data_IF_076202200139
#
_entry.id   IF_076202200139
#
_cell.length_a   1.000
_cell.length_b   1.000
_cell.length_c   1.000
_cell.angle_alpha   90.00
_cell.angle_beta   90.00
_cell.angle_gamma   90.00
#
_symmetry.space_group_name_H-M   'P 1'
#
loop_
_entity.id
_entity.type
_entity.pdbx_description
1 polymer ?
#
# COMPACT_ATOMS: atom_id res chain seq x y z
N UNK A 1 -20.81 9.31 9.67
CA UNK A 1 -20.14 9.01 9.26
C UNK A 1 -19.17 7.37 9.47
N UNK A 2 -19.55 6.59 8.83
CA UNK A 2 -19.03 5.27 9.70
C UNK A 2 -17.60 4.86 10.19
N UNK A 3 -17.39 3.90 11.21
CA UNK A 3 -16.12 3.70 11.32
C UNK A 3 -15.32 3.03 10.05
N UNK A 4 -15.72 2.72 9.12
CA UNK A 4 -15.35 2.21 8.14
C UNK A 4 -14.64 3.30 7.28
N UNK A 5 -15.22 4.14 7.28
CA UNK A 5 -14.60 5.33 6.46
C UNK A 5 -13.77 5.89 6.73
N UNK A 6 -13.16 5.63 8.26
CA UNK A 6 -12.22 6.03 8.84
C UNK A 6 -10.75 5.39 8.82
N UNK A 7 -11.42 4.14 8.85
CA UNK A 7 -10.25 3.13 8.82
C UNK A 7 -9.47 2.69 7.31
N UNK A 8 -10.37 3.45 6.06
CA UNK A 8 -10.33 3.47 5.08
C UNK A 8 -9.06 4.57 4.96
N UNK A 9 -9.50 5.45 4.97
CA UNK A 9 -9.02 7.10 5.44
C UNK A 9 -7.01 6.58 5.98
N UNK A 10 -7.04 6.10 6.73
CA UNK A 10 -6.11 5.69 7.63
C UNK A 10 -5.09 4.80 6.82
N UNK A 11 -6.01 3.66 6.43
CA UNK A 11 -4.92 3.04 5.58
C UNK A 11 -4.71 3.45 4.09
N UNK A 12 -5.08 4.28 3.84
CA UNK A 12 -4.69 5.45 2.56
C UNK A 12 -4.15 6.27 2.28
N UNK A 13 -3.95 6.87 3.49
CA UNK A 13 -2.74 8.16 3.65
C UNK A 13 -1.54 7.55 4.47
N UNK A 14 -1.33 6.78 5.12
CA UNK A 14 -0.01 6.45 5.81
C UNK A 14 1.06 6.11 5.44
N UNK A 15 0.79 5.82 3.96
CA UNK A 15 2.51 5.22 3.06
C UNK A 15 3.20 4.13 4.13
N UNK A 16 4.01 4.35 3.68
CA UNK A 16 5.15 3.23 4.71
C UNK A 16 4.62 3.43 6.18
N UNK A 17 4.20 4.51 6.60
CA UNK A 17 3.70 4.22 8.75
C UNK A 17 2.96 3.21 8.87
N UNK A 18 2.30 2.74 7.92
CA UNK A 18 1.06 1.69 7.93
C UNK A 18 1.89 0.16 8.66
N UNK A 19 3.32 0.18 8.07
CA UNK A 19 3.89 -1.70 7.97
C UNK A 19 4.88 -1.09 9.41
N UNK A 20 5.40 0.47 9.46
CA UNK A 20 6.26 0.71 10.99
C UNK A 20 5.94 0.52 11.91
N UNK A 21 4.30 0.97 12.28
CA UNK A 21 3.47 0.70 13.48
C UNK A 21 3.54 -0.48 13.94
N UNK A 22 2.86 -1.29 12.94
CA UNK A 22 2.50 -2.86 13.14
C UNK A 22 4.56 -3.46 13.48
N UNK A 23 5.51 -3.65 12.97
CA UNK A 23 6.22 -3.73 12.91
C UNK A 23 7.03 -3.49 14.25
N UNK A 24 7.27 -2.18 14.49
CA UNK A 24 7.79 -1.55 15.78
C UNK A 24 6.93 -2.28 16.71
N UNK A 25 5.92 -1.89 17.44
CA UNK A 25 4.86 -3.06 18.30
C UNK A 25 5.16 -4.37 18.51
N UNK A 26 5.55 -5.23 17.31
CA UNK A 26 6.46 -6.64 17.16
C UNK A 26 7.43 -6.75 17.60
N UNK A 27 8.39 -5.69 17.68
CA UNK A 27 9.70 -5.45 18.26
C UNK A 27 9.81 -5.36 18.99
N UNK A 28 8.79 -4.98 19.90
CA UNK A 28 8.75 -4.01 21.37
C UNK A 28 8.15 -5.45 22.12
N UNK A 29 7.12 -6.17 21.54
CA UNK A 29 6.66 -7.41 22.38
C UNK A 29 8.16 -8.99 22.27
N UNK A 30 8.86 -8.47 21.08
CA UNK A 30 9.92 -9.65 21.20
C UNK A 30 10.70 -9.14 22.17
N UNK A 31 10.83 -7.92 21.87
CA UNK A 31 11.98 -7.72 22.97
C UNK A 31 11.77 -7.78 24.37
N UNK A 32 10.45 -7.55 24.82
CA UNK A 32 9.83 -8.08 26.21
C UNK A 32 9.88 -9.00 26.49
N UNK A 33 9.46 -9.80 25.27
CA UNK A 33 9.65 -11.82 25.40
C UNK A 33 11.08 -12.09 25.49
N UNK A 34 11.94 -11.90 24.87
CA UNK A 34 13.34 -12.12 24.86
C UNK A 34 13.86 -11.38 26.39
N UNK A 35 13.73 -10.34 27.30
CA UNK A 35 13.89 -9.86 28.35
C UNK A 35 14.00 -10.96 29.42
N UNK A 36 12.65 -11.60 29.14
CA UNK A 36 12.17 -13.23 29.86
C UNK A 36 13.53 -14.67 29.53
N UNK A 37 14.20 -14.49 28.77
CA UNK A 37 14.70 -15.36 28.82
C UNK A 37 16.66 -14.19 29.04
N UNK A 38 16.61 -13.42 28.86
CA UNK A 38 18.06 -13.02 29.85
C UNK A 38 18.60 -13.50 30.77
N UNK A 39 19.81 -14.01 30.56
CA UNK A 39 20.07 -14.87 31.60
C UNK A 39 21.28 -13.44 32.51
N UNK A 40 21.46 -11.99 32.23
CA UNK A 40 22.81 -11.48 33.42
C UNK A 40 22.73 -11.58 34.40
N UNK A 41 21.59 -12.13 35.47
CA UNK A 41 21.68 -11.98 36.78
C UNK A 41 22.42 -13.75 37.09
N UNK A 42 22.39 -14.51 35.82
CA UNK A 42 22.68 -16.11 36.39
C UNK A 42 24.22 -15.93 36.58
N UNK A 43 24.44 -17.07 37.22
CA UNK A 43 25.39 -17.07 38.34
C UNK A 43 26.52 -18.27 37.42
N UNK A 44 27.78 -18.47 37.17
CA UNK A 44 28.01 -19.35 36.43
C UNK A 44 28.78 -20.39 37.29
N UNK A 45 28.80 -21.53 37.18
CA UNK A 45 29.27 -23.25 37.75
C UNK A 45 29.95 -23.87 36.86
N UNK A 46 30.62 -24.47 37.17
CA UNK A 46 31.28 -25.82 36.18
C UNK A 46 30.52 -26.98 36.94
N UNK A 47 29.89 -27.98 35.76
CA UNK A 47 29.22 -29.17 35.58
C UNK A 47 30.12 -29.98 35.12
N UNK A 48 29.82 -31.38 35.92
CA UNK A 48 30.92 -32.57 35.01
C UNK A 48 29.93 -33.30 34.94
N UNK A 49 30.11 -33.72 33.47
CA UNK A 49 28.95 -35.06 32.35
C UNK A 49 29.65 -36.08 33.19
N UNK A 50 27.97 -36.63 33.38
CA UNK A 50 27.87 -37.94 33.96
C UNK A 50 27.18 -38.83 33.05
N UNK A 51 27.17 -38.14 31.73
CA UNK A 51 26.63 -39.09 30.47
C UNK A 51 26.16 -38.32 29.75
N UNK A 52 26.20 -38.77 28.28
CA UNK A 52 26.17 -38.28 26.76
C UNK A 52 25.78 -39.21 26.21
N UNK A 53 24.36 -39.20 25.58
CA UNK A 53 23.43 -39.29 24.32
C UNK A 53 23.69 -39.16 23.33
N UNK A 54 23.68 -39.80 22.19
CA UNK A 54 24.20 -39.45 21.11
C UNK A 54 22.56 -39.49 20.06
N UNK A 55 22.23 -38.32 19.64
CA UNK A 55 20.75 -38.71 18.77
C UNK A 55 21.58 -37.96 17.15
N UNK A 56 20.26 -38.30 16.47
CA UNK A 56 20.44 -37.95 14.76
C UNK A 56 19.37 -37.40 14.73
N UNK A 57 19.25 -36.00 14.29
CA UNK A 57 18.22 -34.66 14.01
C UNK A 57 17.62 -35.22 12.47
N UNK A 58 16.30 -34.74 12.36
CA UNK A 58 15.34 -35.22 10.88
C UNK A 58 16.85 -34.62 9.59
N UNK A 59 17.77 -33.60 10.06
CA UNK A 59 18.29 -33.39 8.49
C UNK A 59 19.84 -34.67 8.64
N UNK A 60 20.14 -35.18 9.53
CA UNK A 60 20.93 -36.36 9.75
C UNK A 60 22.12 -35.55 10.26
N UNK A 61 21.74 -34.73 10.79
CA UNK A 61 23.28 -33.87 11.76
C UNK A 61 23.29 -34.79 13.37
N UNK A 62 24.27 -35.29 13.92
CA UNK A 62 24.25 -35.42 14.81
C UNK A 62 24.56 -34.36 16.06
N UNK A 63 23.58 -35.03 17.32
CA UNK A 63 23.63 -33.94 18.09
C UNK A 63 23.74 -34.83 19.71
N UNK A 64 23.78 -34.06 20.80
CA UNK A 64 24.22 -34.46 21.88
C UNK A 64 23.29 -33.87 22.96
N UNK A 65 22.90 -35.03 23.76
CA UNK A 65 21.71 -35.03 25.16
C UNK A 65 23.22 -35.41 26.35
N UNK A 66 23.70 -34.02 26.93
CA UNK A 66 24.64 -33.82 28.16
C UNK A 66 23.80 -34.14 29.07
N UNK A 67 24.10 -35.12 30.01
CA UNK A 67 23.95 -35.00 31.50
C UNK A 67 24.80 -34.89 32.57
N UNK A 68 24.83 -34.22 33.42
CA UNK A 68 26.19 -33.16 34.40
C UNK A 68 25.17 -32.90 35.33
N UNK A 69 26.30 -32.85 36.64
CA UNK A 69 26.01 -32.46 38.05
C UNK A 69 26.83 -31.29 38.47
N UNK A 70 26.37 -30.69 38.95
CA UNK A 70 27.27 -29.10 39.29
C UNK A 70 26.66 -28.44 40.83
N UNK A 71 27.82 -28.02 41.43
CA UNK A 71 27.56 -27.34 42.20
C UNK A 71 27.07 -26.02 42.26
N UNK A 72 26.12 -25.43 43.17
CA UNK A 72 25.69 -23.86 43.54
C UNK A 72 26.61 -23.52 44.59
N UNK A 73 26.42 -21.84 44.44
CA UNK A 73 27.79 -21.01 44.83
C UNK A 73 27.19 -21.08 46.43
N UNK A 74 25.98 -21.39 46.57
CA UNK A 74 25.20 -21.93 48.10
C UNK A 74 24.88 -23.19 48.76
N UNK A 75 26.59 -24.36 47.50
CA UNK A 75 26.59 -25.58 48.34
C UNK A 75 25.54 -25.97 47.87
N UNK A 76 24.53 -25.69 47.18
CA UNK A 76 23.11 -26.97 46.89
C UNK A 76 23.71 -27.62 45.75
N UNK A 77 24.13 -28.66 45.77
CA UNK A 77 24.51 -29.94 44.82
C UNK A 77 23.32 -30.36 43.86
N UNK A 78 23.39 -30.47 42.37
CA UNK A 78 22.21 -30.59 41.47
C UNK A 78 22.58 -31.70 40.83
N UNK A 79 21.53 -32.60 40.58
CA UNK A 79 22.09 -33.69 39.74
C UNK A 79 21.15 -33.95 38.69
N UNK A 80 21.77 -34.82 37.77
CA UNK A 80 21.06 -34.93 36.58
C UNK A 80 20.24 -34.13 36.22
N UNK A 81 21.05 -33.15 35.39
CA UNK A 81 20.77 -31.74 34.87
C UNK A 81 21.33 -32.13 33.33
N UNK A 82 20.11 -31.64 32.39
CA UNK A 82 20.39 -31.57 31.04
C UNK A 82 20.64 -30.60 30.03
N UNK A 83 21.50 -30.81 29.18
CA UNK A 83 21.42 -29.88 28.08
C UNK A 83 21.34 -30.85 26.39
N UNK A 84 20.12 -30.50 25.67
CA UNK A 84 20.24 -31.02 25.14
C UNK A 84 20.57 -30.31 23.02
N UNK A 85 20.87 -31.09 22.35
CA UNK A 85 21.00 -30.25 21.12
C UNK A 85 21.81 -29.84 20.76
N UNK A 86 23.24 -30.57 21.59
CA UNK A 86 23.94 -29.96 21.62
C UNK A 86 24.86 -30.59 20.31
N UNK A 87 25.50 -29.34 19.19
CA UNK A 87 26.51 -30.48 18.35
C UNK A 87 28.12 -30.77 18.61
N UNK A 88 28.50 -30.47 19.79
CA UNK A 88 30.01 -30.72 19.85
C UNK A 88 29.65 -32.06 20.93
N UNK A 89 30.90 -32.83 20.38
CA UNK A 89 30.93 -34.37 21.11
C UNK A 89 31.47 -33.95 22.47
N UNK A 90 31.18 -34.35 23.53
CA UNK A 90 31.30 -34.77 25.24
C UNK A 90 31.18 -35.95 25.86
N UNK A 91 32.74 -35.64 26.65
CA UNK A 91 32.98 -37.13 27.54
C UNK A 91 32.45 -37.24 28.51
N UNK A 92 32.66 -38.21 29.07
CA UNK A 92 31.97 -38.35 30.71
C UNK A 92 33.58 -37.97 31.24
N UNK A 93 33.20 -37.16 32.73
CA UNK A 93 33.97 -36.26 33.23
C UNK A 93 34.47 -35.03 32.13
N UNK A 94 34.20 -34.60 31.38
CA UNK A 94 34.42 -33.76 31.21
C UNK A 94 33.76 -32.27 31.85
N UNK A 95 34.25 -31.02 31.65
CA UNK A 95 33.86 -29.70 32.47
C UNK A 95 33.14 -28.88 31.32
N UNK A 96 31.73 -28.49 31.51
CA UNK A 96 30.92 -27.47 31.16
C UNK A 96 30.29 -26.75 31.62
N UNK A 97 30.32 -25.45 30.88
CA UNK A 97 29.89 -24.53 31.59
C UNK A 97 28.40 -24.21 31.68
N UNK A 98 27.90 -23.70 32.94
CA UNK A 98 26.49 -23.77 33.67
C UNK A 98 26.22 -22.07 33.91
N UNK A 99 25.34 -21.97 33.52
CA UNK A 99 24.64 -20.37 33.70
C UNK A 99 23.21 -20.94 34.72
N UNK A 100 23.42 -20.39 35.99
CA UNK A 100 22.21 -20.94 36.52
C UNK A 100 21.55 -19.35 37.13
N UNK A 101 20.38 -19.44 37.33
CA UNK A 101 19.06 -18.74 38.04
C UNK A 101 19.65 -18.86 39.54
N UNK A 102 20.12 -18.15 40.71
CA UNK A 102 20.18 -18.02 41.96
C UNK A 102 18.85 -17.98 42.56
N UNK A 103 17.94 -17.40 41.95
CA UNK A 103 16.53 -17.71 42.75
C UNK A 103 15.91 -19.47 42.20
N UNK A 104 16.10 -19.92 41.39
CA UNK A 104 15.88 -20.89 40.22
C UNK A 104 16.72 -22.16 39.99
N UNK A 105 17.68 -22.52 40.66
CA UNK A 105 18.83 -23.43 40.34
C UNK A 105 18.55 -24.28 39.20
N UNK A 106 17.03 -25.21 39.24
CA UNK A 106 16.95 -25.76 37.81
C UNK A 106 17.19 -24.99 36.75
N UNK A 107 16.75 -23.87 36.81
CA UNK A 107 16.70 -22.93 35.29
C UNK A 107 18.22 -22.76 34.96
N UNK A 108 18.78 -23.58 34.21
CA UNK A 108 20.12 -23.73 33.37
C UNK A 108 20.35 -22.84 31.94
N UNK A 109 21.41 -22.37 31.80
CA UNK A 109 21.48 -22.53 30.32
C UNK A 109 23.33 -22.94 29.78
N UNK A 110 23.54 -23.12 28.32
CA UNK A 110 25.00 -23.47 28.60
C UNK A 110 25.79 -21.86 27.58
N UNK A 111 25.02 -21.03 27.51
CA UNK A 111 25.29 -19.34 27.11
C UNK A 111 24.43 -17.88 27.87
N UNK A 112 25.55 -17.49 27.97
CA UNK A 112 25.37 -16.03 28.88
C UNK A 112 24.13 -15.06 27.94
N UNK A 113 23.25 -14.61 27.65
CA UNK A 113 22.58 -13.94 26.53
C UNK A 113 22.61 -12.79 27.20
N UNK A 114 23.01 -11.70 26.53
CA UNK A 114 23.38 -10.11 27.47
C UNK A 114 22.27 -9.14 27.32
N UNK A 115 21.74 -8.51 28.08
CA UNK A 115 20.81 -7.91 28.22
C UNK A 115 20.83 -6.62 26.99
N UNK A 116 21.58 -6.79 26.27
CA UNK A 116 21.43 -5.55 25.50
C UNK A 116 20.39 -5.84 24.36
N UNK A 117 21.03 -7.17 24.03
CA UNK A 117 20.25 -7.91 22.30
C UNK A 117 17.99 -7.33 23.18
N UNK A 118 17.64 -7.56 23.87
CA UNK A 118 15.99 -7.88 24.37
C UNK A 118 16.13 -5.68 24.00
N UNK A 119 16.72 -5.07 24.90
CA UNK A 119 17.07 -3.89 25.05
C UNK A 119 17.23 -2.83 23.50
N UNK A 120 18.08 -4.02 22.53
CA UNK A 120 18.27 -3.19 21.32
C UNK A 120 17.01 -3.11 20.38
N UNK A 121 16.19 -4.80 20.62
CA UNK A 121 14.94 -4.76 20.17
C UNK A 121 14.06 -3.73 20.56
N UNK A 122 13.28 -3.33 21.90
CA UNK A 122 12.69 -2.19 22.38
C UNK A 122 13.35 -0.84 21.97
N UNK A 123 14.05 -0.47 21.90
CA UNK A 123 14.32 0.36 21.35
C UNK A 123 14.02 0.72 19.96
N UNK A 124 14.03 -0.38 18.80
CA UNK A 124 14.64 0.01 17.32
C UNK A 124 12.80 0.04 17.41
N UNK A 125 11.92 -0.73 17.72
CA UNK A 125 10.76 -1.33 18.16
C UNK A 125 10.22 0.41 18.09
N UNK A 126 10.44 1.02 19.56
CA UNK A 126 10.15 2.32 19.90
C UNK A 126 10.27 3.52 18.94
N UNK A 127 11.74 3.60 18.21
CA UNK A 127 11.73 4.67 17.13
C UNK A 127 10.78 4.30 15.60
N UNK A 128 10.75 2.69 15.68
CA UNK A 128 10.11 2.36 14.38
C UNK A 128 8.55 2.85 14.63
N UNK A 129 8.00 3.17 15.55
CA UNK A 129 5.95 3.01 16.56
C UNK A 129 6.44 4.49 16.40
N UNK A 130 7.46 5.50 17.02
CA UNK A 130 7.50 6.78 16.93
C UNK A 130 7.15 7.39 15.77
N UNK A 131 8.39 6.78 14.50
CA UNK A 131 8.40 7.51 13.40
C UNK A 131 6.87 7.04 12.67
N UNK A 132 6.35 6.28 12.99
CA UNK A 132 5.14 5.69 12.09
C UNK A 132 3.73 6.50 12.50
N UNK A 133 3.98 6.62 13.96
CA UNK A 133 3.05 8.03 14.51
C UNK A 133 3.15 8.94 13.90
N UNK A 134 4.55 9.53 13.70
CA UNK A 134 4.54 10.76 13.31
C UNK A 134 4.18 11.41 12.13
N UNK A 135 4.72 10.10 10.91
CA UNK A 135 4.39 10.46 9.86
C UNK A 135 2.86 10.60 9.27
N UNK A 136 2.43 9.55 10.20
CA UNK A 136 0.70 9.54 10.25
C UNK A 136 0.04 10.72 10.58
N UNK A 137 0.40 11.46 11.24
CA UNK A 137 -0.02 12.42 12.17
C UNK A 137 0.75 13.81 10.92
N UNK A 138 1.68 13.83 9.93
CA UNK A 138 2.15 14.55 9.04
C UNK A 138 1.07 14.29 7.62
N UNK A 139 0.89 13.04 7.59
CA UNK A 139 -0.13 12.88 6.57
C UNK A 139 -1.82 13.17 6.61
N UNK A 140 -2.37 13.27 7.84
CA UNK A 140 -3.69 13.68 8.28
C UNK A 140 -3.36 15.47 8.28
N UNK A 141 -2.45 15.97 8.89
CA UNK A 141 -2.33 17.35 8.46
C UNK A 141 -2.24 18.03 7.26
N UNK A 142 -1.59 17.26 6.14
CA UNK A 142 -1.50 17.40 4.87
C UNK A 142 -2.65 17.32 4.39
N UNK A 143 -3.45 16.05 4.47
CA UNK A 143 -5.14 15.93 4.02
C UNK A 143 -6.25 17.55 4.82
N UNK A 144 -5.94 17.37 6.20
CA UNK A 144 -6.83 18.64 7.01
C UNK A 144 -6.48 20.02 6.19
N UNK A 145 -5.44 20.58 5.52
CA UNK A 145 -4.95 21.53 4.96
C UNK A 145 -5.40 21.19 3.13
N UNK A 146 -5.59 20.15 2.76
CA UNK A 146 -5.96 20.38 1.33
C UNK A 146 -7.69 19.85 1.58
N UNK A 147 -8.17 19.61 2.43
CA UNK A 147 -9.53 20.15 2.77
C UNK A 147 -9.82 21.12 3.31
N UNK A 148 -9.08 22.18 3.53
CA UNK A 148 -9.36 23.44 4.49
C UNK A 148 -9.62 24.59 2.79
N UNK A 149 -8.65 24.08 1.61
CA UNK A 149 -8.23 24.48 1.02
C UNK A 149 -9.05 24.58 -0.26
N UNK A 150 -9.66 23.36 -0.65
CA UNK A 150 -10.86 22.85 -1.23
C UNK A 150 -11.96 22.07 -0.36
N UNK A 151 -13.53 23.22 -0.13
CA UNK A 151 -14.41 22.99 0.68
C UNK A 151 -14.73 21.71 0.08
N UNK A 152 -15.13 20.35 1.00
CA UNK A 152 -16.02 19.15 0.78
C UNK A 152 -17.43 19.48 -0.08
N UNK A 153 -17.19 18.60 -0.75
CA UNK A 153 -18.89 18.83 -1.37
C UNK A 153 -19.62 19.18 -0.44
N UNK A 154 -20.74 19.79 -0.45
CA UNK A 154 -21.99 20.38 0.58
C UNK A 154 -22.97 19.19 0.27
N UNK A 155 -23.66 18.95 0.88
CA UNK A 155 -24.99 17.91 1.02
C UNK A 155 -25.93 18.21 0.09
N UNK A 156 -25.68 18.94 -0.17
CA UNK A 156 -26.65 19.35 -1.71
C UNK A 156 -26.04 18.86 -2.96
N UNK A 157 -24.24 19.69 -3.05
CA UNK A 157 -23.60 19.04 -4.25
C UNK A 157 -24.03 17.26 -4.78
N UNK A 158 -23.72 16.56 -3.03
CA UNK A 158 -23.95 15.04 -3.30
C UNK A 158 -25.42 14.90 -3.95
N UNK A 159 -26.55 15.11 -2.91
CA UNK A 159 -27.65 14.83 -3.12
C UNK A 159 -28.49 15.12 -4.64
N UNK A 160 -27.58 16.54 -5.71
CA UNK A 160 -27.62 16.75 -6.74
C UNK A 160 -27.06 15.58 -7.67
N UNK A 161 -25.87 15.36 -7.60
CA UNK A 161 -25.37 13.90 -8.09
C UNK A 161 -25.70 12.97 -8.01
N UNK A 162 -26.45 11.99 -7.36
CA UNK A 162 -27.32 11.29 -7.74
C UNK A 162 -28.41 11.04 -8.53
N UNK A 163 -28.94 12.55 -8.41
CA UNK A 163 -29.89 12.66 -9.79
C UNK A 163 -29.12 13.13 -10.93
N UNK A 164 -28.03 13.40 -11.21
CA UNK A 164 -27.48 13.83 -12.29
C UNK A 164 -27.82 12.84 -13.55
N UNK A 165 -28.21 11.50 -13.66
CA UNK A 165 -28.34 10.81 -14.80
C UNK A 165 -29.97 11.51 -15.06
N UNK A 166 -30.76 11.66 -14.83
CA UNK A 166 -31.79 12.28 -15.12
C UNK A 166 -32.28 13.76 -14.67
N UNK A 167 -31.07 14.10 -14.22
CA UNK A 167 -31.34 15.86 -14.65
C UNK A 167 -31.56 16.31 -15.72
N UNK A 168 -32.12 17.42 -16.17
CA UNK A 168 -32.54 18.08 -17.30
C UNK A 168 -31.13 19.56 -17.18
N UNK A 169 -30.59 18.97 -18.38
CA UNK A 169 -29.54 19.70 -18.71
C UNK A 169 -28.11 19.09 -18.31
N UNK A 170 -28.32 18.00 -17.77
CA UNK A 170 -27.23 16.94 -17.94
C UNK A 170 -27.00 15.96 -19.08
N UNK A 171 -25.65 16.42 -19.76
CA UNK A 171 -25.74 15.69 -21.19
C UNK A 171 -24.89 14.19 -20.82
N UNK A 172 -24.85 13.39 -21.13
CA UNK A 172 -24.12 11.74 -21.08
C UNK A 172 -23.05 12.20 -22.05
N UNK A 173 -21.63 11.46 -21.83
CA UNK A 173 -20.91 11.58 -22.75
C UNK A 173 -20.14 10.33 -22.41
N UNK A 174 -19.50 9.65 -23.33
CA UNK A 174 -18.62 8.28 -23.45
C UNK A 174 -16.66 8.85 -23.51
N UNK A 175 -16.42 8.49 -22.59
CA UNK A 175 -14.85 8.21 -23.05
C UNK A 175 -14.26 6.89 -22.76
N UNK A 176 -13.24 6.75 -24.14
CA UNK A 176 -12.76 5.51 -24.44
C UNK A 176 -11.65 5.69 -24.68
N UNK A 177 -10.49 4.63 -25.18
CA UNK A 177 -9.39 4.36 -25.92
C UNK A 177 -9.66 3.74 -27.24
N UNK A 178 -8.95 4.69 -28.28
CA UNK A 178 -8.98 4.61 -29.51
C UNK A 178 -7.72 3.17 -30.02
N UNK A 179 -7.83 2.67 -30.12
CA UNK A 179 -6.98 1.24 -30.59
C UNK A 179 -6.44 1.70 -32.37
N UNK A 180 -7.44 1.62 -32.81
CA UNK A 180 -7.80 1.57 -34.50
C UNK A 180 -7.12 2.85 -35.28
N UNK A 181 -7.07 3.76 -34.92
CA UNK A 181 -6.42 5.35 -35.43
C UNK A 181 -4.91 4.99 -35.42
N UNK A 182 -4.19 5.45 -36.43
CA UNK A 182 -2.68 5.36 -36.84
C UNK A 182 -2.00 6.42 -35.52
N UNK A 183 -2.45 6.47 -34.78
CA UNK A 183 -2.32 7.61 -33.13
C UNK A 183 -2.95 6.89 -32.09
N UNK A 184 -3.32 5.60 -31.65
CA UNK A 184 -4.15 5.80 -30.75
C UNK A 184 -3.90 6.64 -29.72
N UNK A 185 -4.80 6.70 -28.99
CA UNK A 185 -5.56 7.48 -27.84
C UNK A 185 -6.86 7.24 -26.97
N UNK A 186 -7.04 8.88 -26.08
CA UNK A 186 -8.15 8.66 -25.88
C UNK A 186 -9.55 9.68 -26.40
N UNK A 187 -10.55 9.10 -26.31
CA UNK A 187 -11.96 9.90 -27.18
C UNK A 187 -12.87 10.42 -26.17
N UNK A 188 -13.14 11.77 -25.83
CA UNK A 188 -14.43 12.12 -24.99
C UNK A 188 -15.41 12.67 -26.04
N UNK A 189 -16.97 11.60 -26.25
CA UNK A 189 -17.54 11.87 -27.43
C UNK A 189 -19.21 11.97 -27.27
N UNK A 190 -19.85 12.86 -27.66
CA UNK A 190 -21.31 12.37 -27.24
C UNK A 190 -22.34 11.30 -27.64
N UNK A 191 -23.30 11.61 -27.52
CA UNK A 191 -24.00 9.93 -27.62
C UNK A 191 -24.12 9.57 -29.73
N UNK A 192 -23.94 11.17 -30.13
CA UNK A 192 -23.94 11.14 -31.78
C UNK A 192 -22.77 10.84 -32.10
N UNK A 193 -21.64 10.62 -31.54
CA UNK A 193 -20.32 9.92 -31.96
C UNK A 193 -19.53 10.82 -32.36
N UNK A 194 -19.66 12.10 -31.74
CA UNK A 194 -18.94 13.24 -32.16
C UNK A 194 -18.07 13.65 -31.10
N UNK A 195 -16.84 13.65 -31.28
CA UNK A 195 -15.61 13.83 -31.19
C UNK A 195 -15.40 14.68 -30.37
N UNK A 196 -15.43 15.57 -28.62
CA UNK A 196 -15.36 16.82 -28.13
C UNK A 196 -14.11 16.86 -27.82
N UNK A 197 -13.57 16.21 -26.74
CA UNK A 197 -12.17 16.10 -27.14
C UNK A 197 -11.26 14.77 -26.99
N UNK A 198 -9.74 15.20 -27.44
CA UNK A 198 -9.01 14.19 -27.56
C UNK A 198 -7.49 14.01 -27.31
N UNK A 199 -7.29 12.98 -26.76
CA UNK A 199 -5.64 12.97 -26.37
C UNK A 199 -5.24 11.82 -27.05
N UNK A 200 -4.56 12.29 -28.26
CA UNK A 200 -3.85 11.71 -29.14
C UNK A 200 -2.34 11.42 -28.86
N UNK A 201 -2.24 10.05 -28.54
CA UNK A 201 -0.65 9.77 -28.35
C UNK A 201 0.02 9.89 -29.55
N UNK A 202 1.35 11.09 -29.18
CA UNK A 202 2.30 11.43 -30.43
C UNK A 202 3.46 10.35 -30.35
N UNK A 203 3.95 10.15 -29.30
CA UNK A 203 4.95 8.89 -28.84
C UNK A 203 4.71 8.25 -27.80
N UNK A 204 4.68 6.74 -27.92
CA UNK A 204 4.70 5.90 -27.19
C UNK A 204 5.84 5.37 -26.56
N UNK A 205 6.54 5.93 -25.18
CA UNK A 205 7.44 5.44 -24.85
C UNK A 205 7.71 4.19 -24.06
N UNK A 206 8.71 3.25 -24.22
CA UNK A 206 8.58 2.22 -23.65
C UNK A 206 9.61 2.63 -22.26
N UNK A 207 10.29 3.18 -22.35
CA UNK A 207 11.10 4.21 -21.11
C UNK A 207 10.86 5.58 -21.07
N UNK A 208 9.94 6.26 -20.19
CA UNK A 208 10.16 7.41 -19.84
C UNK A 208 8.38 8.12 -20.12
N UNK A 209 8.42 9.22 -20.77
CA UNK A 209 6.82 10.05 -20.67
C UNK A 209 6.50 9.40 -22.18
N UNK A 210 5.67 9.01 -22.14
CA UNK A 210 4.68 9.21 -23.37
C UNK A 210 4.27 10.76 -23.00
N UNK A 211 4.27 11.08 -25.00
CA UNK A 211 3.53 12.55 -25.83
C UNK A 211 2.25 12.10 -26.00
N UNK A 212 1.48 13.35 -25.76
CA UNK A 212 0.01 13.17 -25.65
C UNK A 212 -0.31 14.78 -26.64
N UNK A 213 -0.86 14.76 -27.28
CA UNK A 213 -2.02 16.19 -28.31
C UNK A 213 -3.27 16.08 -27.51
N UNK A 214 -3.44 17.07 -26.93
CA UNK A 214 -4.92 17.11 -25.96
C UNK A 214 -5.34 17.88 -27.46
N UNK A 215 -6.77 17.40 -27.74
CA UNK A 215 -7.48 18.64 -28.80
C UNK A 215 -8.83 18.66 -28.59
N UNK A 216 -9.18 19.96 -27.97
CA UNK A 216 -10.72 20.83 -27.93
C UNK A 216 -11.32 20.59 -28.94
N UNK A 217 -12.21 19.58 -29.39
CA UNK A 217 -12.41 20.13 -30.86
C UNK A 217 -13.73 21.10 -30.82
N UNK A 218 -14.57 21.83 -29.63
CA UNK A 218 -15.33 22.51 -29.50
C UNK A 218 -14.54 23.66 -29.28
N UNK A 219 -13.29 24.56 -29.30
CA UNK A 219 -12.90 25.52 -29.00
C UNK A 219 -11.75 25.51 -30.07
N UNK A 220 -10.78 24.40 -31.29
CA UNK A 220 -10.27 23.93 -31.48
C UNK A 220 -8.91 24.30 -30.98
N UNK A 221 -8.35 24.44 -29.69
CA UNK A 221 -7.57 24.41 -28.84
C UNK A 221 -6.51 23.29 -28.65
N UNK A 222 -5.23 23.17 -29.34
CA UNK A 222 -4.72 22.05 -29.17
C UNK A 222 -3.27 22.32 -27.99
N UNK A 223 -3.02 21.38 -27.09
CA UNK A 223 -2.29 21.24 -26.35
C UNK A 223 -1.57 19.94 -26.34
N UNK A 224 0.27 19.76 -26.20
CA UNK A 224 1.20 18.85 -26.22
C UNK A 224 1.38 18.49 -24.37
N UNK A 225 1.25 17.59 -23.74
CA UNK A 225 1.39 17.09 -22.79
C UNK A 225 2.32 15.95 -22.19
N UNK A 226 3.45 16.00 -21.19
CA UNK A 226 3.97 15.09 -20.99
C UNK A 226 3.45 14.12 -19.94
N UNK A 227 2.97 12.73 -20.25
CA UNK A 227 2.56 12.04 -19.32
C UNK A 227 3.11 10.45 -19.35
N UNK A 228 3.13 9.88 -18.32
CA UNK A 228 4.05 8.97 -17.42
C UNK A 228 3.98 8.70 -16.46
N UNK A 229 4.14 7.26 -15.93
CA UNK A 229 4.90 6.77 -14.71
C UNK A 229 6.09 6.98 -14.00
N UNK A 230 6.95 7.55 -13.26
CA UNK A 230 7.65 7.56 -12.90
C UNK A 230 7.91 6.80 -11.80
N UNK A 231 8.28 5.36 -12.18
CA UNK A 231 8.59 4.25 -11.55
C UNK A 231 10.16 4.88 -10.67
N UNK A 232 9.90 5.55 -9.43
CA UNK A 232 10.92 6.12 -8.41
C UNK A 232 11.56 4.92 -8.03
N UNK A 233 12.54 3.83 -8.54
CA UNK A 233 13.12 3.13 -7.34
C UNK A 233 14.15 3.50 -6.72
N UNK A 234 13.43 3.35 -5.22
CA UNK A 234 14.03 4.42 -4.49
C UNK A 234 14.78 2.81 -3.59
N UNK A 235 16.08 3.05 -4.05
CA UNK A 235 17.00 2.01 -3.39
C UNK A 235 17.42 2.29 -2.00
N UNK A 236 16.01 2.19 -1.33
CA UNK A 236 16.44 2.37 0.37
C UNK A 236 15.72 1.10 1.29
N UNK A 237 16.50 -0.11 1.56
CA UNK A 237 16.34 -0.49 2.79
C UNK A 237 14.91 -1.60 2.76
N UNK A 238 14.09 -0.96 1.92
CA UNK A 238 12.45 -2.08 2.14
C UNK A 238 12.63 -2.74 0.56
N UNK A 239 12.58 -3.83 0.71
CA UNK A 239 11.59 -4.93 -0.74
C UNK A 239 10.78 -4.24 -1.49
N UNK A 240 11.34 -3.70 -2.44
CA UNK A 240 10.45 -3.60 -3.97
C UNK A 240 9.03 -2.63 -3.58
N UNK A 241 9.46 -1.48 -2.73
CA UNK A 241 8.15 -0.54 -2.73
C UNK A 241 8.26 0.55 -4.38
N UNK A 242 7.53 -0.05 -5.43
CA UNK A 242 7.70 0.44 -6.43
C UNK A 242 6.15 2.17 -6.24
N UNK A 243 6.67 2.65 -6.09
CA UNK A 243 5.98 4.15 -5.69
C UNK A 243 5.89 4.44 -7.18
N UNK A 244 4.59 3.92 -7.92
CA UNK A 244 4.25 4.20 -9.62
C UNK A 244 3.17 5.34 -8.84
N UNK A 245 3.71 6.90 -9.35
CA UNK A 245 2.94 7.99 -9.69
C UNK A 245 2.87 8.74 -10.85
N UNK A 246 1.45 8.16 -11.61
CA UNK A 246 1.15 9.00 -12.86
C UNK A 246 1.83 10.43 -12.34
N UNK A 247 2.45 11.03 -13.63
CA UNK A 247 2.57 12.11 -13.54
C UNK A 247 2.30 13.09 -15.05
N UNK A 248 1.88 14.00 -15.21
CA UNK A 248 1.26 15.31 -15.99
C UNK A 248 2.05 16.33 -15.50
N UNK A 249 3.08 16.49 -17.28
CA UNK A 249 3.73 17.33 -17.05
C UNK A 249 4.94 17.48 -16.23
N UNK A 250 5.14 16.59 -15.64
CA UNK A 250 6.11 16.50 -14.92
C UNK A 250 5.74 16.64 -13.19
N UNK A 251 4.46 16.82 -12.94
CA UNK A 251 3.77 17.08 -12.04
C UNK A 251 3.27 15.99 -11.32
N UNK A 252 2.59 15.17 -10.22
CA UNK A 252 1.54 14.85 -9.77
C UNK A 252 0.01 14.92 -10.56
N UNK A 253 -0.48 13.66 -11.04
CA UNK A 253 -1.96 14.23 -11.99
C UNK A 253 -2.76 14.86 -11.26
N UNK A 254 -2.72 13.95 -9.84
CA UNK A 254 -3.63 14.38 -8.84
C UNK A 254 -3.53 15.62 -7.92
N UNK A 255 -2.28 16.24 -8.06
CA UNK A 255 -2.33 17.67 -7.52
C UNK A 255 -2.80 18.40 -8.20
N UNK A 256 -2.19 18.23 -10.01
CA UNK A 256 -3.35 18.92 -10.72
C UNK A 256 -4.97 19.46 -10.64
N UNK A 257 -5.42 17.55 -11.05
CA UNK A 257 -6.98 17.92 -10.52
C UNK A 257 -6.97 18.69 -9.84
N UNK A 258 -6.71 18.13 -8.56
CA UNK A 258 -6.81 19.26 -6.81
C UNK A 258 -6.41 20.70 -7.38
N UNK A 259 -5.77 21.40 -8.07
CA UNK A 259 -5.29 22.61 -8.54
C UNK A 259 -6.39 23.21 -8.76
N UNK A 260 -7.15 22.58 -9.41
CA UNK A 260 -8.15 22.93 -10.73
C UNK A 260 -9.54 23.32 -9.85
N UNK A 261 -9.20 22.70 -8.55
CA UNK A 261 -10.33 22.75 -7.77
C UNK A 261 -11.21 21.08 -7.94
N UNK A 262 -11.02 20.17 -8.64
CA UNK A 262 -11.37 19.32 -8.89
C UNK A 262 -11.60 18.21 -7.18
N UNK A 263 -12.55 17.14 -7.35
CA UNK A 263 -12.83 16.63 -5.77
C UNK A 263 -13.12 15.18 -6.36
N UNK A 264 -12.61 14.18 -5.88
CA UNK A 264 -13.10 12.32 -6.44
C UNK A 264 -13.53 11.72 -5.45
N UNK A 265 -15.04 11.65 -5.48
CA UNK A 265 -15.21 10.48 -4.37
C UNK A 265 -15.60 8.71 -4.78
N UNK A 266 -15.08 7.62 -4.43
CA UNK A 266 -14.82 6.72 -4.66
C UNK A 266 -15.64 6.05 -4.31
N UNK A 267 -16.87 4.93 -4.96
CA UNK A 267 -17.81 4.05 -4.43
C UNK A 267 -17.74 2.99 -5.41
N UNK A 268 -17.87 1.85 -4.69
CA UNK A 268 -18.37 0.46 -5.40
C UNK A 268 -19.84 0.28 -5.43
N UNK A 269 -19.71 0.26 -7.03
CA UNK A 269 -21.47 0.01 -7.52
C UNK A 269 -21.53 -2.02 -7.12
N UNK A 270 -23.00 -2.49 -7.06
CA UNK A 270 -23.42 -3.82 -6.41
C UNK A 270 -22.95 -4.70 -7.63
N UNK A 271 -22.36 -4.14 -8.74
CA UNK A 271 -21.64 -4.96 -9.61
C UNK A 271 -20.37 -5.30 -9.94
N UNK A 272 -19.25 -6.07 -9.13
CA UNK A 272 -17.99 -5.89 -9.34
C UNK A 272 -17.56 -6.35 -10.43
N UNK A 273 -16.60 -5.62 -11.41
CA UNK A 273 -15.57 -4.59 -10.78
C UNK A 273 -16.04 -3.34 -11.45
N UNK A 274 -17.30 -2.75 -11.44
CA UNK A 274 -17.96 -1.48 -11.64
C UNK A 274 -17.54 0.04 -10.57
N UNK A 275 -16.85 0.61 -10.98
CA UNK A 275 -16.46 1.77 -9.74
C UNK A 275 -17.40 2.97 -10.28
N UNK A 276 -18.14 3.38 -9.42
CA UNK A 276 -18.76 5.05 -9.47
C UNK A 276 -17.69 5.92 -9.18
N UNK A 277 -17.14 6.96 -9.68
CA UNK A 277 -16.72 8.48 -9.34
C UNK A 277 -17.53 9.57 -9.25
N UNK A 278 -17.62 10.62 -8.37
CA UNK A 278 -18.37 11.25 -7.91
C UNK A 278 -17.16 12.34 -7.94
N UNK A 279 -17.58 13.24 -8.40
CA UNK A 279 -16.63 14.24 -9.19
C UNK A 279 -17.34 15.56 -8.75
N UNK A 280 -16.56 16.89 -7.93
CA UNK A 280 -17.22 17.66 -7.47
C UNK A 280 -15.57 18.60 -7.89
N UNK A 281 -16.46 20.27 -8.54
CA UNK A 281 -15.59 21.61 -9.14
C UNK A 281 -15.87 22.50 -7.43
N UNK A 282 -14.67 23.03 -6.95
CA UNK A 282 -14.94 24.28 -5.77
C UNK A 282 -15.83 23.97 -5.16
N UNK A 283 -16.53 22.40 -4.75
CA UNK A 283 -17.18 22.38 -3.81
C UNK A 283 -19.29 22.17 -4.09
N UNK A 284 -19.03 22.24 -5.57
CA UNK A 284 -20.09 22.28 -6.77
C UNK A 284 -19.90 20.58 -7.23
N UNK A 285 -21.50 19.72 -7.56
CA UNK A 285 -21.78 18.90 -8.43
C UNK A 285 -20.84 19.18 -9.93
N UNK A 286 -19.64 18.56 -9.78
CA UNK A 286 -19.32 18.51 -11.34
C UNK A 286 -19.82 17.26 -12.47
N UNK A 287 -19.60 16.41 -12.13
CA UNK A 287 -19.47 15.19 -12.92
C UNK A 287 -19.98 14.25 -12.04
N UNK A 288 -20.26 12.88 -12.15
CA UNK A 288 -20.58 11.59 -12.56
C UNK A 288 -19.83 10.97 -13.59
N UNK A 289 -18.97 9.66 -13.01
CA UNK A 289 -18.19 9.10 -13.92
C UNK A 289 -18.53 7.25 -13.25
N UNK A 290 -18.72 6.37 -14.09
CA UNK A 290 -18.75 5.01 -14.12
C UNK A 290 -17.69 4.66 -14.86
N UNK A 291 -17.47 3.12 -14.63
CA UNK A 291 -16.50 2.61 -15.30
C UNK A 291 -17.25 1.54 -15.59
N UNK A 292 -17.74 0.92 -17.13
CA UNK A 292 -18.56 0.29 -17.51
C UNK A 292 -17.71 -0.66 -18.22
N UNK A 293 -17.54 -2.28 -18.41
CA UNK A 293 -17.82 -3.26 -19.82
C UNK A 293 -18.65 -3.38 -20.63
N UNK A 294 -19.79 -2.96 -20.55
CA UNK A 294 -20.26 -2.81 -21.56
C UNK A 294 -20.45 -1.43 -22.39
N UNK A 295 -20.01 -1.41 -23.75
CA UNK A 295 -19.95 -0.54 -24.73
C UNK A 295 -21.40 0.02 -25.36
N UNK A 296 -21.66 1.33 -24.83
CA UNK A 296 -22.94 1.94 -24.99
C UNK A 296 -23.63 2.24 -26.21
N UNK A 297 -22.80 1.72 -27.28
CA UNK A 297 -23.47 1.82 -28.77
C UNK A 297 -22.96 -0.08 -29.27
N UNK A 298 -23.42 -0.84 -28.28
CA UNK A 298 -23.13 -2.60 -29.06
C UNK A 298 -24.30 -2.48 -29.71
N UNK A 299 -25.82 -1.76 -29.46
CA UNK A 299 -26.85 -1.94 -30.45
C UNK A 299 -26.51 -1.08 -31.94
N UNK A 300 -25.41 -0.38 -32.15
CA UNK A 300 -24.72 0.13 -33.60
C UNK A 300 -24.02 -0.81 -34.16
N UNK A 301 -23.55 -1.47 -33.29
CA UNK A 301 -22.33 -2.57 -33.87
C UNK A 301 -22.78 -3.29 -35.58
N UNK A 302 -24.31 -3.67 -35.15
CA UNK A 302 -24.83 -3.76 -36.45
C UNK A 302 -24.89 -3.12 -37.83
N UNK A 303 -24.82 -2.05 -36.87
CA UNK A 303 -25.32 -0.72 -38.08
C UNK A 303 -23.86 0.09 -38.80
N UNK A 304 -23.06 0.13 -38.11
CA UNK A 304 -21.74 0.68 -38.79
C UNK A 304 -20.56 -0.29 -38.86
N UNK A 305 -20.51 -1.59 -38.98
CA UNK A 305 -19.96 -2.52 -38.90
C UNK A 305 -18.17 -2.31 -37.80
N UNK A 306 -18.63 -1.74 -37.11
CA UNK A 306 -17.32 -1.24 -36.01
C UNK A 306 -17.46 -1.88 -35.25
N UNK A 307 -15.94 -2.85 -34.71
CA UNK A 307 -15.92 -3.74 -33.56
C UNK A 307 -15.73 -3.60 -32.52
N UNK A 308 -16.31 -3.68 -31.54
CA UNK A 308 -16.10 -3.43 -29.99
C UNK A 308 -14.57 -3.56 -29.98
N UNK A 309 -13.79 -3.19 -29.12
CA UNK A 309 -12.52 -3.73 -28.29
C UNK A 309 -13.15 -4.56 -26.91
N UNK A 310 -13.34 -5.34 -27.19
CA UNK A 310 -13.71 -6.59 -25.97
C UNK A 310 -12.21 -6.31 -25.00
N UNK A 311 -12.23 -6.25 -24.02
CA UNK A 311 -11.60 -6.59 -22.57
C UNK A 311 -11.07 -4.89 -22.19
N UNK A 312 -11.68 -3.88 -22.78
CA UNK A 312 -11.41 -2.67 -22.21
C UNK A 312 -12.24 -2.36 -20.95
N UNK A 313 -11.80 -1.18 -20.13
CA UNK A 313 -12.67 -0.09 -19.56
C UNK A 313 -13.52 0.86 -20.04
N UNK A 314 -14.71 1.06 -20.71
CA UNK A 314 -15.13 2.54 -20.89
C UNK A 314 -15.74 2.96 -19.55
N UNK A 315 -15.42 4.18 -20.01
CA UNK A 315 -16.18 5.43 -18.97
C UNK A 315 -17.35 6.06 -19.70
N UNK A 316 -18.39 5.88 -18.40
CA UNK A 316 -19.81 6.86 -18.85
C UNK A 316 -19.45 7.78 -17.87
N UNK A 317 -20.12 9.10 -18.11
CA UNK A 317 -19.63 10.48 -17.52
C UNK A 317 -21.21 11.38 -18.26
N UNK A 318 -21.78 11.70 -16.74
CA UNK A 318 -22.63 13.11 -17.10
C UNK A 318 -22.31 14.13 -16.25
N UNK A 319 -22.19 14.87 -17.14
CA UNK A 319 -22.30 16.21 -16.56
C UNK A 319 -23.08 17.71 -17.15
N UNK A 320 -22.97 18.67 -16.74
CA UNK A 320 -23.43 19.97 -17.21
C UNK A 320 -22.55 20.86 -17.42
N UNK A 321 -21.46 20.39 -17.34
CA UNK A 321 -20.39 21.71 -17.49
C UNK A 321 -19.85 21.58 -18.97
N UNK A 322 -19.69 22.16 -19.42
CA UNK A 322 -18.94 22.69 -20.60
C UNK A 322 -16.76 22.91 -20.27
N UNK A 323 -16.73 22.78 -19.57
CA UNK A 323 -15.16 22.48 -19.25
C UNK A 323 -14.90 21.01 -19.62
N UNK A 324 -14.60 20.64 -20.76
CA UNK A 324 -13.86 19.50 -21.13
C UNK A 324 -12.58 19.39 -20.81
N UNK A 325 -11.78 20.01 -20.78
CA UNK A 325 -10.89 19.87 -19.95
C UNK A 325 -10.01 19.89 -18.74
N UNK A 326 -10.85 19.83 -18.17
CA UNK A 326 -11.31 19.22 -16.82
C UNK A 326 -11.83 17.94 -16.56
N UNK A 327 -12.96 17.58 -17.10
CA UNK A 327 -13.98 16.58 -17.23
C UNK A 327 -12.51 15.81 -17.88
N UNK A 328 -11.86 15.46 -18.97
CA UNK A 328 -11.07 14.65 -19.75
C UNK A 328 -9.56 14.06 -19.18
N UNK A 329 -9.02 15.79 -18.22
CA UNK A 329 -8.16 15.33 -17.55
C UNK A 329 -8.62 14.19 -16.01
N UNK A 330 -9.61 14.45 -15.48
CA UNK A 330 -9.89 14.02 -14.43
C UNK A 330 -10.00 12.57 -14.78
N UNK A 331 -10.80 11.95 -15.94
CA UNK A 331 -10.91 10.83 -16.64
C UNK A 331 -9.83 9.78 -16.65
N UNK A 332 -8.92 10.99 -17.40
CA UNK A 332 -7.90 10.55 -18.03
C UNK A 332 -6.83 9.62 -17.34
N UNK A 333 -7.25 10.34 -15.40
CA UNK A 333 -6.14 10.11 -14.41
C UNK A 333 -6.82 8.71 -13.97
N UNK A 334 -8.00 8.82 -14.19
CA UNK A 334 -9.06 7.52 -13.73
C UNK A 334 -8.06 6.37 -14.57
N UNK A 335 -8.20 6.15 -15.61
CA UNK A 335 -8.25 5.62 -16.35
C UNK A 335 -6.70 5.26 -16.47
N UNK A 336 -5.73 6.10 -16.44
CA UNK A 336 -4.06 6.02 -16.37
C UNK A 336 -3.76 5.22 -15.37
N UNK A 337 -4.82 5.44 -14.06
CA UNK A 337 -4.06 4.83 -12.34
C UNK A 337 -4.48 3.28 -12.27
N UNK A 338 -4.97 2.41 -13.40
CA UNK A 338 -5.21 1.11 -13.08
C UNK A 338 -4.82 0.98 -12.11
N UNK A 339 -6.24 0.35 -11.20
CA UNK A 339 -5.77 -0.84 -9.77
C UNK A 339 -5.52 0.72 -8.63
N UNK A 340 -5.39 1.04 -8.35
CA UNK A 340 -5.77 2.36 -6.91
C UNK A 340 -7.06 2.51 -7.32
N UNK A 341 -7.99 2.02 -5.96
CA UNK A 341 -9.33 2.98 -5.85
C UNK A 341 -8.42 4.30 -5.54
N UNK A 342 -8.50 5.38 -6.65
CA UNK A 342 -8.10 6.64 -6.38
C UNK A 342 -9.46 6.96 -5.40
N UNK A 343 -8.78 7.72 -4.03
CA UNK A 343 -10.21 8.32 -3.57
C UNK A 343 -9.88 9.89 -4.20
#
# INVERSE_FOLDING_TARGET
MSFENKLGRFMRNTGPARFLVPVGIILIVAGILFSVFNTKDYKQAEGIVSDVIPTTNDDGQKEYTVIFNFDTEDGRHMENQQFANLSKEYKIGDKIKVFYDPKDPAKITNSKTGAWLPILFIVLGAVATAAGIYLTVKAFKKSKQLDQTAPAASAAAKADLEGFKTAQGVTEYYFRWDRNSLRPGYILEDADRKALYEGKMLKNALVGARKFEFTDHTTGVVTEHDVGHTGTLEYGSEFFSMKSSFKFDGKNVWDIVHERGLRIDTSLISNFPYLKYDVTKNGEAFARIESTGVYVHEDEEAQHAVTVPTGNMFYRCWTNSKDFDSLFLTIFAISENTQTVVE
#
